data_IF_413576016706
#
_entry.id   IF_413576016706
#
_cell.length_a   1.000
_cell.length_b   1.000
_cell.length_c   1.000
_cell.angle_alpha   90.00
_cell.angle_beta   90.00
_cell.angle_gamma   90.00
#
_symmetry.space_group_name_H-M   'P 1'
#
loop_
_entity.id
_entity.type
_entity.pdbx_description
1 polymer ?
#
# COMPACT_ATOMS: atom_id res chain seq x y z
N UNK A 1 -3.84 -5.10 -9.30
CA UNK A 1 -4.67 -4.51 -11.20
C UNK A 1 -5.71 -6.02 -11.69
N UNK A 2 -4.68 -6.66 -12.28
CA UNK A 2 -5.51 -8.39 -12.34
C UNK A 2 -6.09 -8.90 -11.76
N UNK A 3 -6.12 -8.85 -10.65
CA UNK A 3 -6.76 -9.38 -9.28
C UNK A 3 -8.06 -8.33 -9.20
N UNK A 4 -8.13 -7.57 -9.29
CA UNK A 4 -9.29 -6.61 -9.12
C UNK A 4 -9.46 -5.63 -10.62
N UNK A 5 -10.03 -5.96 -11.29
CA UNK A 5 -10.20 -5.68 -12.56
C UNK A 5 -11.12 -4.11 -12.58
N UNK A 6 -11.94 -3.63 -11.66
CA UNK A 6 -12.73 -2.79 -11.38
C UNK A 6 -11.96 -1.85 -10.76
N UNK A 7 -10.80 -2.05 -10.04
CA UNK A 7 -10.14 -1.27 -9.51
C UNK A 7 -9.23 -0.47 -10.38
N UNK A 8 -8.98 -1.29 -11.33
CA UNK A 8 -8.34 -0.93 -12.78
C UNK A 8 -9.02 -0.05 -13.47
N UNK A 9 -10.21 -0.56 -13.83
CA UNK A 9 -10.62 0.34 -14.38
C UNK A 9 -11.38 1.78 -14.20
N UNK A 10 -11.85 2.10 -13.09
CA UNK A 10 -11.86 3.60 -12.38
C UNK A 10 -10.51 4.02 -12.38
N UNK A 11 -9.63 3.63 -12.29
CA UNK A 11 -8.12 4.11 -12.09
C UNK A 11 -7.73 4.88 -13.75
N UNK A 12 -8.26 4.00 -14.44
CA UNK A 12 -8.32 4.52 -15.87
C UNK A 12 -9.01 5.45 -16.19
N UNK A 13 -10.12 5.02 -15.81
CA UNK A 13 -11.44 6.56 -16.02
C UNK A 13 -10.85 7.48 -15.38
N UNK A 14 -10.31 7.52 -14.40
CA UNK A 14 -10.04 8.98 -13.73
C UNK A 14 -8.37 9.52 -14.40
N UNK A 15 -7.87 8.93 -14.94
CA UNK A 15 -6.28 9.25 -16.03
C UNK A 15 -6.81 9.57 -17.10
N UNK A 16 -7.99 8.88 -18.10
CA UNK A 16 -8.41 9.31 -18.61
C UNK A 16 -9.40 10.74 -18.77
N UNK A 17 -10.02 11.26 -17.72
CA UNK A 17 -11.11 12.11 -17.60
C UNK A 17 -9.93 13.44 -17.11
N UNK A 18 -8.81 13.30 -16.75
CA UNK A 18 -7.93 14.17 -15.90
C UNK A 18 -7.03 14.69 -16.48
N UNK A 19 -6.31 13.78 -17.00
CA UNK A 19 -4.78 13.68 -17.80
C UNK A 19 -5.26 13.73 -18.88
N UNK A 20 -6.07 12.69 -19.59
CA UNK A 20 -6.23 12.49 -21.14
C UNK A 20 -5.11 11.72 -21.70
N UNK A 21 -4.94 12.07 -23.49
CA UNK A 21 -3.95 11.26 -23.91
C UNK A 21 -3.20 12.47 -24.96
N UNK A 22 -3.12 13.50 -24.20
CA UNK A 22 -2.52 14.42 -24.91
C UNK A 22 -1.10 14.72 -24.33
N UNK A 23 -0.55 13.98 -23.02
CA UNK A 23 0.70 13.99 -23.19
C UNK A 23 0.82 12.85 -21.85
N UNK A 24 2.25 12.43 -21.57
CA UNK A 24 2.17 11.03 -20.56
C UNK A 24 2.18 12.11 -19.13
N UNK A 25 1.55 11.05 -18.17
CA UNK A 25 1.23 11.51 -16.99
C UNK A 25 2.31 12.01 -16.22
N UNK A 26 2.48 12.88 -15.11
CA UNK A 26 3.73 13.29 -14.55
C UNK A 26 3.93 13.63 -12.80
N UNK A 27 4.30 14.23 -12.40
CA UNK A 27 4.30 14.14 -10.66
C UNK A 27 3.29 15.26 -10.72
N UNK A 28 2.96 16.10 -11.54
CA UNK A 28 2.26 17.58 -11.28
C UNK A 28 0.91 16.80 -11.80
N UNK A 29 0.11 16.11 -12.01
CA UNK A 29 -1.13 15.68 -12.17
C UNK A 29 -1.87 14.45 -10.39
N UNK A 30 -0.50 14.19 -9.84
CA UNK A 30 -0.37 13.67 -8.66
C UNK A 30 -1.72 14.12 -7.73
N UNK A 31 -1.96 15.62 -7.48
CA UNK A 31 -3.16 16.10 -6.75
C UNK A 31 -4.44 15.87 -7.10
N UNK A 32 -4.86 15.41 -9.06
CA UNK A 32 -5.88 14.89 -9.45
C UNK A 32 -5.86 13.88 -9.30
N UNK A 33 -5.56 13.20 -9.31
CA UNK A 33 -5.45 11.70 -9.00
C UNK A 33 -5.13 10.79 -7.84
N UNK A 34 -6.75 11.48 -7.02
CA UNK A 34 -7.25 11.12 -5.55
C UNK A 34 -7.22 9.31 -5.82
N UNK A 35 -7.69 8.94 -6.69
CA UNK A 35 -8.32 7.47 -6.87
C UNK A 35 -6.81 6.79 -7.26
N UNK A 36 -6.04 7.17 -7.93
CA UNK A 36 -4.69 6.65 -8.46
C UNK A 36 -4.21 6.45 -6.56
N UNK A 37 -4.14 7.73 -6.31
CA UNK A 37 -3.38 8.03 -5.14
C UNK A 37 -3.87 6.84 -3.79
N UNK A 38 -5.46 6.95 -3.85
CA UNK A 38 -5.65 5.68 -2.58
C UNK A 38 -5.21 4.65 -3.15
N UNK A 39 -5.29 3.71 -3.98
CA UNK A 39 -4.88 2.15 -4.84
C UNK A 39 -3.37 2.23 -4.05
N UNK A 40 -2.53 3.77 -4.33
CA UNK A 40 -0.93 2.75 -3.77
C UNK A 40 -0.97 3.11 -2.23
N UNK A 41 -1.67 4.01 -1.31
CA UNK A 41 -2.03 4.00 -0.07
C UNK A 41 -2.59 2.67 0.46
N UNK A 42 -3.31 2.65 -0.11
CA UNK A 42 -4.18 0.65 0.20
C UNK A 42 -3.02 -0.62 -0.37
N UNK A 43 -2.20 -0.41 -1.29
CA UNK A 43 -1.76 -1.40 -1.40
C UNK A 43 -0.32 -1.43 -0.46
N UNK A 44 0.30 -0.63 -0.08
CA UNK A 44 1.22 -0.05 1.04
C UNK A 44 0.78 -1.01 2.17
N UNK A 45 -0.64 -0.61 2.65
CA UNK A 45 -0.91 -1.75 3.94
C UNK A 45 -1.63 -3.01 4.03
N UNK A 46 -2.17 -2.84 2.03
CA UNK A 46 -2.79 -4.59 2.33
C UNK A 46 -1.65 -5.61 2.21
N UNK A 47 -0.20 -5.41 1.25
CA UNK A 47 0.68 -5.97 0.99
C UNK A 47 1.77 -5.23 1.41
N UNK A 48 2.15 -5.03 2.83
CA UNK A 48 3.57 -4.54 3.33
C UNK A 48 4.53 -5.02 2.34
N UNK A 49 5.60 -4.69 1.84
CA UNK A 49 6.56 -4.99 1.39
C UNK A 49 7.48 -6.01 2.42
N UNK A 50 7.92 -5.08 3.33
CA UNK A 50 8.39 -6.00 4.31
C UNK A 50 7.31 -5.98 5.67
N UNK A 51 6.96 -7.58 5.95
CA UNK A 51 5.95 -7.78 6.79
C UNK A 51 6.09 -7.62 7.86
N UNK A 52 7.38 -8.16 8.59
CA UNK A 52 8.12 -7.75 9.84
C UNK A 52 9.13 -6.99 9.95
N UNK A 53 8.66 -5.65 8.91
CA UNK A 53 9.46 -4.33 9.08
C UNK A 53 11.12 -4.60 9.51
N UNK A 54 11.84 -3.58 9.69
CA UNK A 54 13.09 -3.79 10.41
C UNK A 54 13.33 -3.93 11.72
N UNK A 55 14.02 -5.02 12.21
CA UNK A 55 14.62 -5.03 13.15
C UNK A 55 15.18 -3.99 13.84
N UNK A 56 14.62 -3.68 15.64
CA UNK A 56 15.20 -2.60 15.93
C UNK A 56 15.88 -3.43 17.91
N UNK A 57 17.39 -3.03 17.81
CA UNK A 57 17.58 -3.41 19.28
C UNK A 57 17.37 -2.02 20.50
N UNK A 58 17.34 -2.62 21.24
CA UNK A 58 17.04 -1.93 22.02
C UNK A 58 18.31 -1.04 22.80
N UNK A 59 18.62 0.31 23.49
CA UNK A 59 19.68 0.65 23.10
C UNK A 59 20.28 0.60 25.07
N UNK A 60 19.00 1.20 25.54
CA UNK A 60 19.17 0.93 26.88
C UNK A 60 17.60 -0.31 27.31
N UNK A 61 17.73 -0.51 28.88
CA UNK A 61 16.75 -1.66 29.55
C UNK A 61 15.57 -0.32 29.42
N UNK A 62 14.21 -0.93 29.56
CA UNK A 62 12.72 -0.25 29.26
C UNK A 62 12.01 -1.07 30.16
N UNK A 63 10.58 -0.49 30.39
CA UNK A 63 9.61 -1.23 30.53
C UNK A 63 8.64 -0.67 29.64
N UNK A 64 7.48 -1.39 29.16
CA UNK A 64 6.25 -1.21 28.51
C UNK A 64 5.48 -1.95 28.89
N UNK A 65 3.92 -1.48 29.41
CA UNK A 65 3.49 -2.38 30.22
C UNK A 65 3.65 -3.33 31.26
N UNK A 66 4.48 -3.19 32.24
CA UNK A 66 4.56 -4.12 33.31
C UNK A 66 5.65 -4.93 32.68
N UNK A 67 5.93 -5.50 31.20
CA UNK A 67 7.07 -6.15 30.92
C UNK A 67 8.68 -5.79 30.60
N UNK A 68 9.48 -6.22 31.23
CA UNK A 68 10.72 -5.66 31.45
C UNK A 68 11.44 -5.98 29.76
N UNK A 69 12.11 -4.97 29.58
CA UNK A 69 13.01 -5.13 28.57
C UNK A 69 14.28 -4.83 28.73
N UNK A 70 14.84 -5.88 28.25
CA UNK A 70 16.39 -5.81 28.88
C UNK A 70 16.93 -5.27 27.49
N UNK A 71 18.27 -4.28 27.78
CA UNK A 71 19.24 -3.63 26.96
C UNK A 71 19.53 -4.74 26.07
N UNK A 72 19.98 -4.08 24.50
CA UNK A 72 20.17 -5.46 23.50
C UNK A 72 19.21 -5.99 22.83
N UNK A 73 17.81 -6.43 23.74
CA UNK A 73 16.68 -6.66 23.39
C UNK A 73 16.21 -6.63 21.46
N UNK A 74 16.29 -7.45 20.94
CA UNK A 74 15.86 -7.07 19.25
C UNK A 74 14.48 -7.40 19.19
N UNK A 75 13.77 -6.15 18.64
CA UNK A 75 12.26 -5.68 18.79
C UNK A 75 11.87 -6.08 17.17
N UNK A 76 11.26 -6.67 16.88
CA UNK A 76 10.75 -7.63 15.36
C UNK A 76 9.31 -6.87 15.33
N UNK A 77 8.97 -5.91 14.44
CA UNK A 77 7.63 -4.94 14.27
C UNK A 77 6.85 -6.49 13.50
N UNK A 78 5.74 -6.47 13.75
CA UNK A 78 5.19 -7.17 12.64
C UNK A 78 3.73 -6.09 12.07
N UNK A 79 4.54 -5.89 11.22
CA UNK A 79 3.98 -4.95 10.13
C UNK A 79 2.36 -5.65 9.08
N UNK A 80 2.71 -6.86 9.04
CA UNK A 80 1.45 -7.46 8.50
C UNK A 80 0.54 -7.16 9.41
N UNK A 81 0.61 -7.94 10.87
CA UNK A 81 -0.91 -7.71 11.73
C UNK A 81 -1.17 -6.43 11.91
N UNK A 82 -0.19 -5.74 12.02
CA UNK A 82 -0.48 -3.84 12.12
C UNK A 82 -1.17 -3.27 11.45
N UNK A 83 -1.01 -3.94 9.81
CA UNK A 83 -2.03 -3.45 8.79
C UNK A 83 -3.33 -3.98 8.43
N UNK A 84 -3.29 -5.30 9.30
CA UNK A 84 -4.53 -6.24 8.77
C UNK A 84 -5.13 -6.16 9.76
N UNK A 85 -5.06 -5.70 11.27
CA UNK A 85 -5.36 -5.07 12.38
C UNK A 85 -7.30 -4.38 12.44
N UNK A 86 -8.46 -5.53 12.72
CA UNK A 86 -9.48 -5.39 12.49
C UNK A 86 -10.22 -3.79 13.43
N UNK A 87 -9.40 -3.95 14.51
CA UNK A 87 -9.80 -2.94 15.45
C UNK A 87 -9.22 -1.29 15.08
N UNK A 88 -8.04 -1.48 14.20
CA UNK A 88 -7.66 0.07 13.96
C UNK A 88 -8.83 0.07 11.88
N UNK A 89 -8.29 -1.06 11.18
CA UNK A 89 -8.92 -0.96 9.85
C UNK A 89 -10.64 -1.01 9.30
N UNK A 90 -11.17 -2.10 10.71
CA UNK A 90 -12.27 -2.57 10.21
C UNK A 90 -12.25 -4.56 9.82
N UNK A 91 -13.16 -4.23 9.58
CA UNK A 91 -13.30 -6.05 9.61
C UNK A 91 -12.87 -6.43 7.96
N UNK A 92 -12.87 -5.70 7.24
CA UNK A 92 -12.41 -6.02 5.55
C UNK A 92 -11.00 -4.82 5.68
N UNK A 93 -10.26 -5.58 6.84
CA UNK A 93 -8.82 -4.94 6.14
C UNK A 93 -7.85 -5.93 5.70
N UNK A 94 -8.31 -7.22 5.25
CA UNK A 94 -7.77 -8.08 5.10
C UNK A 94 -7.99 -7.96 3.15
N UNK A 95 -9.24 -7.26 2.68
CA UNK A 95 -9.53 -6.95 1.68
C UNK A 95 -8.74 -5.38 0.74
N UNK A 96 -8.77 -5.67 -0.35
CA UNK A 96 -7.78 -3.78 -1.30
C UNK A 96 -9.23 -2.96 -1.96
N UNK A 97 -9.36 -2.04 -0.62
CA UNK A 97 -10.13 -1.28 -1.34
C UNK A 97 -9.69 0.12 -0.92
N UNK A 98 -9.34 0.86 -2.15
CA UNK A 98 -9.29 1.52 -2.37
C UNK A 98 -9.83 3.31 -1.77
N UNK A 99 -11.21 2.78 -1.88
CA UNK A 99 -12.32 3.53 -1.72
C UNK A 99 -12.12 4.11 -0.14
N UNK A 100 -12.24 3.20 1.14
CA UNK A 100 -11.94 3.73 2.02
C UNK A 100 -11.01 4.51 2.39
N UNK A 101 -10.20 5.07 1.21
CA UNK A 101 -9.06 5.77 1.56
C UNK A 101 -9.60 7.31 1.05
N UNK A 102 -10.74 7.46 0.67
CA UNK A 102 -11.57 8.63 0.02
C UNK A 102 -12.86 8.65 0.63
N UNK A 103 -12.77 10.24 0.89
CA UNK A 103 -14.66 10.36 1.35
C UNK A 103 -15.63 10.86 0.59
N UNK A 104 -16.80 10.74 0.22
CA UNK A 104 -17.65 11.35 -0.51
C UNK A 104 -17.61 12.15 -1.75
N UNK A 105 -16.86 13.39 -1.23
CA UNK A 105 -16.05 14.13 -2.59
C UNK A 105 -14.87 13.62 -2.75
N UNK A 106 -14.77 12.24 -2.97
CA UNK A 106 -13.53 11.65 -3.28
C UNK A 106 -11.81 12.35 -3.17
N UNK A 107 -12.07 12.83 -1.86
CA UNK A 107 -10.64 13.43 -0.53
C UNK A 107 -10.40 12.71 -0.06
N UNK A 108 -9.44 12.89 0.02
CA UNK A 108 -8.48 11.50 1.12
C UNK A 108 -8.54 12.01 2.29
N UNK A 109 -9.48 10.90 2.80
CA UNK A 109 -9.17 10.37 4.55
C UNK A 109 -7.93 10.53 5.20
N UNK A 110 -7.81 11.11 6.29
CA UNK A 110 -6.91 10.60 7.26
C UNK A 110 -6.69 9.45 7.59
N UNK A 111 -5.45 9.14 8.01
CA UNK A 111 -5.47 7.42 8.20
C UNK A 111 -5.66 7.74 9.76
N UNK A 112 -6.33 6.29 10.21
CA UNK A 112 -6.35 5.98 12.05
C UNK A 112 -5.42 6.48 12.48
N UNK A 113 -5.85 7.06 13.88
CA UNK A 113 -5.05 7.86 14.75
C UNK A 113 -3.78 6.95 15.18
N UNK A 114 -3.91 5.61 15.31
CA UNK A 114 -3.20 4.64 15.64
C UNK A 114 -2.00 4.80 14.92
N UNK A 115 -2.07 4.80 13.46
CA UNK A 115 -0.69 4.68 12.38
C UNK A 115 -0.55 6.72 12.50
N UNK A 116 -1.03 7.30 13.56
CA UNK A 116 -0.10 8.24 13.63
C UNK A 116 -0.72 9.54 11.91
N UNK A 117 -2.16 9.19 12.00
CA UNK A 117 -3.09 9.47 10.45
C UNK A 117 -2.25 9.64 9.24
N UNK A 118 -1.05 8.34 9.13
CA UNK A 118 -0.41 7.94 8.15
C UNK A 118 -1.40 6.98 6.84
N UNK A 119 -2.07 6.28 7.55
CA UNK A 119 -2.86 5.36 7.28
C UNK A 119 -2.34 3.85 6.48
N UNK A 120 -1.29 3.72 7.66
CA UNK A 120 -0.18 2.91 7.26
C UNK A 120 1.03 2.39 8.37
N UNK A 121 1.59 1.25 8.27
CA UNK A 121 2.28 0.85 8.79
C UNK A 121 3.67 0.80 7.99
N UNK A 122 3.50 0.41 7.08
CA UNK A 122 5.06 0.33 6.29
C UNK A 122 5.95 0.81 6.00
N UNK A 123 6.16 1.92 6.41
CA UNK A 123 7.43 2.92 6.58
C UNK A 123 7.68 3.07 7.82
N UNK A 124 6.94 2.21 9.00
CA UNK A 124 7.47 2.51 10.39
C UNK A 124 7.34 3.89 10.88
N UNK A 125 7.30 4.57 12.42
CA UNK A 125 7.13 5.37 12.68
C UNK A 125 8.56 6.18 13.48
N UNK A 126 7.95 7.58 13.89
CA UNK A 126 9.09 8.37 15.15
C UNK A 126 10.29 8.81 14.17
N UNK A 127 11.30 8.61 15.19
CA UNK A 127 12.27 8.90 14.34
C UNK A 127 13.37 8.19 13.69
N UNK A 128 13.06 6.78 13.49
CA UNK A 128 13.10 5.81 12.65
C UNK A 128 12.24 5.59 11.41
N UNK A 129 11.53 6.85 11.27
CA UNK A 129 10.38 6.26 10.28
C UNK A 129 11.16 5.79 9.02
N UNK A 130 10.94 5.18 7.54
CA UNK A 130 11.80 5.08 6.42
C UNK A 130 11.88 6.30 5.81
N UNK A 131 13.58 6.51 5.59
CA UNK A 131 14.11 7.79 4.89
C UNK A 131 13.47 7.77 3.59
N UNK A 132 13.55 6.80 2.87
CA UNK A 132 13.00 6.47 1.53
C UNK A 132 11.42 6.35 1.15
N UNK A 133 10.58 6.93 2.16
CA UNK A 133 8.91 6.90 2.12
C UNK A 133 8.67 7.34 0.73
N UNK A 134 9.50 8.51 0.87
CA UNK A 134 8.61 9.63 0.03
C UNK A 134 9.41 9.22 -1.76
N UNK A 135 10.67 8.87 -1.99
CA UNK A 135 10.83 8.45 -3.14
C UNK A 135 10.13 7.47 -3.66
N UNK A 136 10.12 6.02 -2.74
CA UNK A 136 8.96 4.99 -3.19
C UNK A 136 7.49 5.36 -3.34
N UNK A 137 6.98 6.07 -2.84
CA UNK A 137 5.46 6.55 -2.52
C UNK A 137 5.38 7.23 -4.37
N UNK A 138 6.41 8.22 -4.32
CA UNK A 138 6.33 8.84 -6.01
C UNK A 138 6.76 8.11 -6.92
N UNK A 139 7.75 6.74 -7.00
CA UNK A 139 7.81 6.21 -7.92
C UNK A 139 6.91 5.06 -7.99
N UNK A 140 5.56 4.41 -6.68
CA UNK A 140 5.13 3.67 -7.30
C UNK A 140 3.80 4.63 -7.51
N UNK A 141 3.64 6.00 -7.44
CA UNK A 141 2.35 6.92 -8.32
C UNK A 141 2.76 6.68 -9.64
N UNK A 142 4.26 7.72 -9.83
CA UNK A 142 4.73 7.54 -11.42
C UNK A 142 4.77 6.29 -12.18
N UNK A 143 4.91 5.06 -11.78
CA UNK A 143 5.07 3.60 -12.32
C UNK A 143 3.70 3.14 -12.55
N UNK A 144 2.48 3.33 -11.42
CA UNK A 144 1.21 2.87 -11.69
C UNK A 144 0.74 3.82 -12.55
N UNK A 145 0.37 5.33 -12.44
CA UNK A 145 -0.31 5.89 -13.57
C UNK A 145 0.07 5.95 -14.67
N UNK A 146 1.31 5.80 -15.29
CA UNK A 146 1.85 5.25 -15.97
C UNK A 146 1.68 3.80 -16.81
N UNK A 147 1.65 2.52 -16.53
CA UNK A 147 1.54 2.07 -17.03
C UNK A 147 -0.27 1.55 -16.94
N UNK A 148 -1.05 2.15 -16.12
CA UNK A 148 -2.57 2.01 -16.79
C UNK A 148 -2.81 2.94 -17.46
N UNK A 149 -2.24 4.14 -17.75
CA UNK A 149 -2.43 5.14 -18.86
C UNK A 149 -2.24 4.17 -20.17
N UNK A 150 -1.26 3.98 -20.25
CA UNK A 150 -0.19 3.00 -21.43
C UNK A 150 -0.83 1.57 -22.14
N UNK A 151 -1.05 0.94 -20.56
CA UNK A 151 -1.88 -0.58 -20.96
C UNK A 151 -2.79 -0.85 -20.20
N UNK A 152 -3.83 -2.42 -20.86
CA UNK A 152 -4.71 -2.52 -20.10
C UNK A 152 -4.05 -4.13 -19.38
N UNK A 153 -4.22 -4.34 -18.14
CA UNK A 153 -3.54 -5.22 -17.84
C UNK A 153 -4.75 -6.52 -17.54
N UNK A 154 -4.38 -7.81 -18.48
CA UNK A 154 -5.17 -8.93 -18.39
C UNK A 154 -4.68 -10.23 -17.48
N UNK A 155 -5.31 -11.32 -17.42
CA UNK A 155 -5.22 -12.51 -16.70
C UNK A 155 -4.73 -13.25 -18.27
N UNK A 156 -3.47 -13.85 -18.06
CA UNK A 156 -3.01 -14.68 -19.01
C UNK A 156 -4.24 -15.97 -19.71
N UNK A 157 -4.12 -16.19 -21.05
CA UNK A 157 -5.01 -17.79 -20.93
C UNK A 157 -4.03 -18.37 -21.63
N UNK A 158 -4.54 -19.41 -21.42
CA UNK A 158 -3.65 -20.75 -22.14
C UNK A 158 -4.01 -21.48 -23.41
N UNK A 159 -3.22 -22.09 -23.84
CA UNK A 159 -3.57 -22.66 -25.28
C UNK A 159 -5.10 -23.19 -26.02
N UNK A 160 -5.43 -22.91 -24.87
CA UNK A 160 -7.72 -23.14 -25.11
C UNK A 160 -8.05 -21.96 -25.09
N UNK A 161 -7.27 -20.56 -24.86
CA UNK A 161 -7.85 -19.08 -24.37
C UNK A 161 -8.79 -19.16 -22.84
N UNK A 162 -8.80 -20.34 -22.24
CA UNK A 162 -9.06 -20.66 -20.85
C UNK A 162 -8.35 -19.42 -19.84
N UNK A 163 -8.83 -18.51 -19.31
CA UNK A 163 -8.19 -18.04 -18.53
C UNK A 163 -7.44 -18.69 -17.42
N UNK A 164 -5.88 -18.05 -16.97
CA UNK A 164 -5.27 -19.15 -16.05
C UNK A 164 -5.33 -18.54 -14.71
N UNK A 165 -6.08 -19.79 -13.74
CA UNK A 165 -6.56 -18.80 -12.50
C UNK A 165 -5.17 -17.93 -11.60
N UNK A 166 -5.21 -17.06 -11.27
CA UNK A 166 -4.92 -16.28 -10.58
C UNK A 166 -4.84 -16.48 -8.65
N UNK A 167 -3.81 -16.61 -8.05
CA UNK A 167 -3.81 -16.99 -6.70
C UNK A 167 -3.16 -16.02 -6.04
N UNK A 168 -3.74 -15.54 -5.44
CA UNK A 168 -3.48 -14.39 -4.88
C UNK A 168 -2.46 -14.40 -2.95
N UNK A 169 -3.07 -15.68 -2.51
CA UNK A 169 -3.15 -16.04 -1.44
C UNK A 169 -1.02 -17.14 -1.51
N UNK A 170 -0.70 -17.48 -2.74
CA UNK A 170 0.31 -17.82 -3.02
C UNK A 170 1.97 -17.40 -2.98
N UNK A 171 1.34 -15.78 -2.92
CA UNK A 171 2.49 -15.29 -3.12
C UNK A 171 4.01 -15.25 -2.35
N UNK A 172 4.55 -15.63 -3.10
CA UNK A 172 5.99 -16.18 -2.40
C UNK A 172 6.91 -15.13 -2.23
N UNK A 173 6.82 -14.42 -1.22
CA UNK A 173 8.09 -13.40 -0.85
C UNK A 173 9.49 -14.14 -0.46
N UNK A 174 9.81 -13.56 -1.85
CA UNK A 174 11.38 -14.32 -1.48
C UNK A 174 12.46 -13.33 -0.90
N UNK A 175 11.53 -12.31 0.03
CA UNK A 175 12.41 -12.03 1.30
C UNK A 175 13.60 -10.46 0.79
N UNK A 176 13.53 -9.23 1.41
CA UNK A 176 14.16 -8.15 0.74
C UNK A 176 15.62 -8.53 1.46
N UNK A 177 16.09 -8.97 0.37
CA UNK A 177 17.41 -9.19 0.67
C UNK A 177 18.19 -7.93 0.65
#
# INVERSE_FOLDING_TARGET
MIAFPEVQRRAQAEIDALVGRDHLPTFADAPCLSYVCAIIKEILSWRPVAPFGVPHAATEEDWYEGMYIPKGTVCIPNAWHCSHDREVFGNDADELQPEQRLDENGEHLPGPFETNQAGRVTFGFGRRICVGKDLATESLFIDTVRILWATQLERTRDENGVEVPLDIETIVDAGVV
#
